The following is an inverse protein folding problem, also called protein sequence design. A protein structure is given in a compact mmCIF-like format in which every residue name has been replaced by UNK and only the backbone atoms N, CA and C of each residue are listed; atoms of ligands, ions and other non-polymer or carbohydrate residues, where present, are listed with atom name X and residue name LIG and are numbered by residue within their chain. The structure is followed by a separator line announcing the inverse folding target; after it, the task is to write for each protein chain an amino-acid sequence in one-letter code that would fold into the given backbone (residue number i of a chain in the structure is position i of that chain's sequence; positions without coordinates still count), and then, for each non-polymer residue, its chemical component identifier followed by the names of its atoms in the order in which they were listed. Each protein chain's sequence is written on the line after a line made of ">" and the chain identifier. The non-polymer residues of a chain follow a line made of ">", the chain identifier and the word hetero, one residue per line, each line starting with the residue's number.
data_IF_261909003207
#
_entry.id   IF_261909003207
#
_cell.length_a   1.000
_cell.length_b   1.000
_cell.length_c   1.000
_cell.angle_alpha   90.00
_cell.angle_beta   90.00
_cell.angle_gamma   90.00
#
_symmetry.space_group_name_H-M   'P 1'
#
loop_
_entity.id
_entity.type
_entity.pdbx_description
1 polymer ?
#
# COMPACT_ATOMS: atom_id res chain seq x y z
N UNK A 1 11.86 -18.46 -17.86
CA UNK A 1 11.35 -18.28 -16.51
C UNK A 1 10.01 -18.08 -17.33
N UNK A 2 8.88 -18.92 -17.16
CA UNK A 2 7.94 -18.95 -17.54
C UNK A 2 6.97 -18.43 -16.84
N UNK A 3 5.90 -16.95 -16.45
CA UNK A 3 5.16 -16.18 -16.12
C UNK A 3 4.00 -17.27 -16.07
N UNK A 4 3.82 -18.33 -15.30
CA UNK A 4 2.28 -18.81 -15.18
C UNK A 4 1.13 -17.99 -14.59
N UNK A 5 0.26 -17.42 -15.58
CA UNK A 5 -0.54 -16.64 -15.29
C UNK A 5 -1.72 -17.60 -14.61
N UNK A 6 -1.76 -17.48 -12.84
CA UNK A 6 -2.97 -17.63 -12.17
C UNK A 6 -3.88 -17.02 -12.64
N UNK A 7 -4.59 -17.09 -13.18
CA UNK A 7 -6.01 -16.22 -13.16
C UNK A 7 -7.03 -17.46 -13.31
N UNK A 8 -6.61 -18.01 -12.33
CA UNK A 8 -7.45 -19.29 -12.23
C UNK A 8 -8.97 -19.33 -11.18
N UNK A 9 -10.01 -20.27 -11.30
CA UNK A 9 -11.51 -20.24 -11.30
C UNK A 9 -12.34 -19.34 -10.35
N UNK A 10 -11.54 -18.58 -9.69
CA UNK A 10 -12.40 -17.53 -8.14
C UNK A 10 -13.27 -16.59 -8.52
N UNK A 11 -12.78 -16.33 -9.66
CA UNK A 11 -13.79 -15.01 -10.08
C UNK A 11 -15.32 -15.69 -10.83
N UNK A 12 -15.36 -16.74 -10.82
CA UNK A 12 -16.96 -17.23 -11.39
C UNK A 12 -17.74 -17.53 -10.57
N UNK A 13 -17.29 -18.22 -9.45
CA UNK A 13 -17.85 -18.75 -8.36
C UNK A 13 -17.92 -17.47 -7.41
N UNK A 14 -17.55 -16.56 -7.39
CA UNK A 14 -18.02 -15.13 -6.41
C UNK A 14 -19.12 -14.50 -6.78
N UNK A 15 -19.43 -14.37 -8.29
CA UNK A 15 -19.96 -13.92 -9.44
C UNK A 15 -21.37 -14.57 -8.92
N UNK A 16 -21.44 -16.16 -8.52
CA UNK A 16 -22.75 -16.53 -8.43
C UNK A 16 -23.06 -16.45 -6.95
N UNK A 17 -22.25 -16.11 -5.88
CA UNK A 17 -22.62 -16.44 -4.77
C UNK A 17 -23.71 -14.82 -4.08
N UNK A 18 -23.34 -13.80 -4.89
CA UNK A 18 -23.54 -12.49 -4.97
C UNK A 18 -24.76 -12.35 -5.59
N UNK A 19 -25.15 -12.89 -6.85
CA UNK A 19 -26.65 -13.09 -7.70
C UNK A 19 -27.57 -13.36 -6.71
N UNK A 20 -26.83 -14.40 -6.21
CA UNK A 20 -28.26 -15.41 -5.10
C UNK A 20 -28.68 -15.05 -3.81
N UNK A 21 -27.73 -13.82 -3.08
CA UNK A 21 -27.52 -12.82 -2.19
C UNK A 21 -28.81 -11.96 -1.91
N UNK A 22 -28.57 -11.58 -4.03
CA UNK A 22 -29.49 -10.16 -4.42
C UNK A 22 -30.71 -10.90 -4.21
N UNK A 23 -30.86 -12.28 -5.01
CA UNK A 23 -32.08 -12.67 -4.83
C UNK A 23 -32.87 -12.99 -3.98
N UNK A 24 -32.92 -13.74 -2.90
CA UNK A 24 -32.78 -13.58 -1.73
C UNK A 24 -33.41 -12.93 -1.36
N UNK A 25 -32.72 -11.35 -1.36
CA UNK A 25 -33.09 -10.08 -0.49
C UNK A 25 -34.19 -9.58 -1.22
N UNK A 26 -34.19 -9.27 -2.88
CA UNK A 26 -35.42 -9.29 -3.22
C UNK A 26 -36.60 -9.86 -3.10
N UNK A 27 -36.41 -11.31 -2.96
CA UNK A 27 -37.76 -12.15 -2.77
C UNK A 27 -38.14 -11.53 -1.06
N UNK A 28 -37.38 -11.53 -0.21
CA UNK A 28 -37.39 -11.22 0.98
C UNK A 28 -38.51 -9.69 1.17
N UNK A 29 -37.86 -9.13 0.36
CA UNK A 29 -38.62 -7.56 0.25
C UNK A 29 -40.26 -7.33 -0.59
N UNK A 30 -39.97 -8.23 -1.27
CA UNK A 30 -41.27 -8.45 -2.02
C UNK A 30 -42.13 -9.12 -1.33
N UNK A 31 -41.76 -10.20 -0.45
CA UNK A 31 -42.96 -10.84 0.42
C UNK A 31 -43.40 -9.98 1.21
N UNK A 32 -42.19 -9.57 2.17
CA UNK A 32 -43.11 -8.41 3.39
C UNK A 32 -44.14 -7.05 2.78
N UNK A 33 -43.75 -6.65 1.12
CA UNK A 33 -44.50 -5.61 0.58
C UNK A 33 -45.38 -6.43 0.29
N UNK A 34 -46.19 -7.59 0.11
CA UNK A 34 -47.00 -7.92 -0.26
C UNK A 34 -47.99 -8.58 1.14
N UNK A 35 -47.01 -8.76 1.96
CA UNK A 35 -47.51 -8.81 3.33
C UNK A 35 -48.60 -7.54 3.92
N UNK A 36 -47.69 -6.51 3.65
CA UNK A 36 -48.02 -5.10 4.22
C UNK A 36 -49.45 -5.29 3.69
N UNK A 37 -49.58 -4.88 2.25
CA UNK A 37 -50.42 -4.63 1.46
C UNK A 37 -51.80 -5.72 1.51
N UNK A 38 -51.28 -6.98 2.04
CA UNK A 38 -52.55 -7.99 2.23
C UNK A 38 -52.69 -6.85 3.83
N UNK A 39 -52.29 -6.68 4.77
CA UNK A 39 -52.72 -6.20 6.02
C UNK A 39 -53.15 -5.21 6.06
N UNK A 40 -53.30 -4.21 5.01
CA UNK A 40 -54.02 -3.12 4.88
C UNK A 40 -55.69 -4.09 4.40
N UNK A 41 -55.80 -4.93 3.42
CA UNK A 41 -56.83 -5.51 3.10
C UNK A 41 -57.44 -6.41 4.01
N UNK A 42 -57.41 -6.65 4.88
CA UNK A 42 -57.29 -7.75 6.26
C UNK A 42 -57.85 -6.92 7.07
N UNK A 43 -56.87 -6.23 8.02
CA UNK A 43 -57.01 -5.97 9.31
C UNK A 43 -57.36 -4.40 8.98
N UNK A 44 -57.53 -3.55 7.82
CA UNK A 44 -58.00 -2.07 8.03
C UNK A 44 -58.96 -1.92 6.79
N UNK A 45 -59.31 -0.88 6.74
CA UNK A 45 -60.26 -0.49 5.45
C UNK A 45 -59.49 -0.19 4.33
N UNK A 46 -59.66 -0.74 2.42
CA UNK A 46 -59.31 -0.41 1.43
C UNK A 46 -59.15 1.48 1.77
N UNK A 47 -57.77 1.54 1.66
CA UNK A 47 -57.32 2.80 1.17
C UNK A 47 -56.75 3.91 2.64
N UNK A 48 -57.35 2.87 3.86
CA UNK A 48 -56.77 3.40 5.11
C UNK A 48 -55.03 4.01 4.74
N UNK A 49 -54.26 2.83 3.88
CA UNK A 49 -52.85 3.67 3.80
C UNK A 49 -52.59 5.08 3.29
N UNK A 50 -53.74 5.18 2.19
CA UNK A 50 -53.68 7.06 1.41
C UNK A 50 -53.71 7.74 2.84
N UNK A 51 -54.14 7.71 3.98
CA UNK A 51 -54.79 8.61 4.61
C UNK A 51 -53.70 8.85 5.82
N UNK A 52 -52.69 8.23 5.32
CA UNK A 52 -51.22 8.57 6.50
C UNK A 52 -50.72 9.04 5.72
N UNK A 53 -49.71 10.37 6.37
CA UNK A 53 -49.04 11.53 5.79
C UNK A 53 -47.79 10.56 6.08
N UNK A 54 -47.16 9.39 6.25
CA UNK A 54 -46.35 8.50 5.65
C UNK A 54 -46.70 7.24 4.90
N UNK A 55 -46.77 6.75 4.34
CA UNK A 55 -46.96 5.54 3.43
C UNK A 55 -45.88 4.41 4.28
N UNK A 56 -46.40 3.48 4.62
CA UNK A 56 -45.86 2.15 5.40
C UNK A 56 -44.49 1.17 5.20
N UNK A 57 -45.05 1.56 3.69
CA UNK A 57 -43.91 0.94 2.51
C UNK A 57 -42.78 1.42 2.66
N UNK A 58 -42.46 2.94 3.07
CA UNK A 58 -40.93 3.14 3.63
C UNK A 58 -40.04 2.24 4.75
N UNK A 59 -41.13 1.84 5.60
CA UNK A 59 -39.75 0.83 6.69
C UNK A 59 -39.49 -0.44 5.57
N UNK A 60 -40.39 -0.53 4.70
CA UNK A 60 -39.88 -2.30 4.52
C UNK A 60 -38.54 -1.79 3.36
N UNK A 61 -38.79 -0.98 2.17
CA UNK A 61 -38.03 -0.07 1.47
C UNK A 61 -36.56 0.32 2.30
N UNK A 62 -36.56 0.49 3.38
CA UNK A 62 -34.98 1.27 4.62
C UNK A 62 -34.75 -0.31 5.20
N UNK A 63 -35.67 -0.95 5.26
CA UNK A 63 -34.60 -2.72 5.45
C UNK A 63 -34.16 -3.01 4.84
N UNK A 64 -35.00 -3.13 3.49
CA UNK A 64 -34.24 -4.10 2.18
C UNK A 64 -33.20 -3.34 1.77
N UNK A 65 -32.85 -1.84 1.95
CA UNK A 65 -31.75 -0.99 1.94
C UNK A 65 -30.68 -1.60 2.89
N UNK A 66 -31.05 -1.76 3.95
CA UNK A 66 -30.23 -1.33 5.15
C UNK A 66 -29.94 -2.90 5.38
N UNK A 67 -30.33 -4.08 5.03
CA UNK A 67 -29.94 -5.47 4.90
C UNK A 67 -28.86 -5.93 3.64
N UNK A 68 -29.48 -5.36 2.66
CA UNK A 68 -28.89 -6.21 1.20
C UNK A 68 -28.40 -4.46 0.43
N UNK A 69 -28.23 -3.52 1.08
CA UNK A 69 -28.13 -2.57 0.43
C UNK A 69 -28.94 -2.04 -1.13
N UNK A 70 -27.87 -1.11 -1.90
CA UNK A 70 -28.48 -0.40 -2.67
C UNK A 70 -29.57 -0.86 -3.88
N UNK A 71 -29.12 -2.40 -4.35
CA UNK A 71 -29.63 -2.99 -5.48
C UNK A 71 -31.22 -3.23 -4.82
N UNK A 72 -31.17 -4.06 -3.85
CA UNK A 72 -32.64 -4.47 -3.19
C UNK A 72 -33.29 -3.59 -3.14
N UNK A 73 -32.57 -2.18 -2.20
CA UNK A 73 -33.75 -1.00 -1.76
C UNK A 73 -34.51 -0.41 -3.05
N UNK A 74 -33.48 -0.38 -4.09
CA UNK A 74 -34.34 0.22 -5.58
C UNK A 74 -35.21 -0.62 -6.14
N UNK A 75 -35.27 -2.04 -6.15
CA UNK A 75 -36.32 -3.16 -6.83
C UNK A 75 -37.19 -2.61 -5.69
N UNK A 76 -37.03 -2.77 -4.09
CA UNK A 76 -38.05 -2.77 -3.40
C UNK A 76 -38.87 -1.47 -3.52
N UNK A 77 -38.55 -0.25 -3.94
CA UNK A 77 -38.84 0.70 -4.63
C UNK A 77 -39.66 0.96 -5.75
N UNK A 78 -39.30 0.16 -6.52
CA UNK A 78 -39.88 -0.23 -7.83
C UNK A 78 -41.07 -1.31 -7.86
N UNK A 79 -40.92 -1.92 -6.69
CA UNK A 79 -42.02 -2.90 -6.87
C UNK A 79 -43.24 -2.42 -5.56
N UNK A 80 -43.02 -1.22 -4.76
CA UNK A 80 -43.11 -0.08 -3.67
C UNK A 80 -44.45 0.43 -5.13
N UNK A 81 -44.00 1.04 -5.46
CA UNK A 81 -44.36 1.74 -6.89
C UNK A 81 -45.58 1.00 -7.83
N UNK A 82 -45.30 0.11 -8.04
CA UNK A 82 -46.25 -1.13 -8.61
C UNK A 82 -47.30 -1.49 -7.87
N UNK A 83 -47.52 -1.38 -6.31
CA UNK A 83 -48.43 -2.10 -5.70
C UNK A 83 -48.99 -1.13 -4.95
N UNK A 84 -48.90 0.46 -4.97
CA UNK A 84 -49.24 1.40 -5.00
C UNK A 84 -50.21 1.65 -5.52
N UNK A 85 -50.09 1.61 -7.05
CA UNK A 85 -50.69 1.58 -7.50
C UNK A 85 -50.75 3.24 -8.26
N UNK A 86 -51.90 3.67 -9.44
CA UNK A 86 -51.85 4.75 -9.91
C UNK A 86 -52.79 5.85 -9.40
N UNK A 87 -52.30 7.33 -8.70
CA UNK A 87 -53.23 7.47 -8.06
C UNK A 87 -54.23 8.23 -9.22
N UNK A 88 -55.48 8.78 -9.04
CA UNK A 88 -56.45 9.29 -9.81
C UNK A 88 -56.37 10.44 -10.19
N UNK A 89 -56.23 10.51 -12.05
CA UNK A 89 -56.33 11.92 -12.53
C UNK A 89 -57.27 12.34 -12.54
N UNK A 90 -57.78 13.80 -12.20
CA UNK A 90 -58.36 14.45 -11.96
C UNK A 90 -58.79 15.56 -13.27
N UNK A 91 -60.01 15.38 -13.68
CA UNK A 91 -60.66 15.99 -14.97
C UNK A 91 -60.11 17.42 -15.33
N UNK A 92 -59.31 17.55 -16.35
CA UNK A 92 -58.52 18.47 -16.85
C UNK A 92 -57.41 19.20 -16.37
N UNK A 93 -56.94 18.62 -15.42
CA UNK A 93 -55.14 18.16 -15.10
C UNK A 93 -54.40 17.60 -16.19
N UNK A 94 -53.41 18.62 -16.19
CA UNK A 94 -53.01 18.48 -17.34
C UNK A 94 -51.62 17.46 -17.09
N UNK A 95 -51.43 16.54 -18.26
CA UNK A 95 -50.68 15.11 -17.85
C UNK A 95 -49.28 15.50 -17.45
N UNK A 96 -48.33 16.13 -17.70
CA UNK A 96 -47.55 16.74 -17.31
C UNK A 96 -47.47 16.61 -15.82
N UNK A 97 -48.63 17.70 -15.07
CA UNK A 97 -48.87 17.79 -13.59
C UNK A 97 -49.14 16.59 -12.93
N UNK A 98 -49.68 15.96 -13.64
CA UNK A 98 -50.23 14.17 -12.93
C UNK A 98 -48.72 13.62 -12.93
N UNK A 99 -48.19 13.40 -13.69
CA UNK A 99 -46.81 12.55 -14.04
C UNK A 99 -46.12 13.05 -12.73
N UNK A 100 -45.84 14.27 -12.62
CA UNK A 100 -44.88 15.04 -11.54
C UNK A 100 -45.75 14.57 -10.04
N UNK A 101 -46.70 14.89 -9.93
CA UNK A 101 -47.76 14.42 -8.28
C UNK A 101 -47.25 13.06 -7.93
N UNK A 102 -47.17 11.83 -9.19
CA UNK A 102 -47.54 11.04 -8.99
C UNK A 102 -45.96 9.96 -8.95
N UNK A 103 -44.87 11.17 -9.27
CA UNK A 103 -43.35 10.66 -9.31
C UNK A 103 -43.12 11.23 -7.86
N UNK A 104 -43.74 11.69 -6.82
CA UNK A 104 -42.99 12.56 -5.85
C UNK A 104 -42.76 11.49 -4.74
N UNK A 105 -43.52 10.55 -4.43
CA UNK A 105 -43.55 9.99 -3.35
C UNK A 105 -42.68 8.69 -3.68
N UNK A 106 -42.48 8.05 -5.10
CA UNK A 106 -41.39 6.57 -5.04
C UNK A 106 -40.05 7.38 -5.26
N UNK A 107 -40.02 8.63 -5.91
CA UNK A 107 -38.73 9.50 -6.19
C UNK A 107 -37.90 9.35 -4.18
N UNK A 108 -39.03 10.40 -3.33
CA UNK A 108 -38.60 10.42 -1.91
C UNK A 108 -37.90 8.92 -1.54
N UNK A 109 -38.48 8.15 -1.96
CA UNK A 109 -38.43 6.79 -1.32
C UNK A 109 -37.09 6.34 -1.87
N UNK A 110 -36.74 6.57 -3.25
CA UNK A 110 -35.56 6.41 -3.80
C UNK A 110 -34.37 6.68 -3.63
N UNK A 111 -34.41 8.03 -2.83
CA UNK A 111 -33.42 9.01 -2.59
C UNK A 111 -33.05 8.47 -1.24
N UNK A 112 -34.15 8.32 -0.39
CA UNK A 112 -33.52 7.64 1.09
C UNK A 112 -33.13 5.91 0.58
N UNK A 113 -33.46 5.37 -0.28
CA UNK A 113 -33.16 3.83 -0.11
C UNK A 113 -31.83 4.16 -0.71
N UNK A 114 -31.11 4.95 -1.53
CA UNK A 114 -30.37 5.11 -1.96
C UNK A 114 -28.92 5.71 -1.26
N UNK A 115 -29.29 6.65 -0.37
CA UNK A 115 -28.86 7.16 0.75
C UNK A 115 -27.81 5.93 1.59
N UNK A 116 -29.15 5.76 2.43
CA UNK A 116 -28.69 4.12 3.48
C UNK A 116 -28.32 2.91 2.83
N UNK A 117 -28.75 2.26 1.62
CA UNK A 117 -28.01 1.81 0.73
C UNK A 117 -26.42 2.10 0.43
N UNK A 118 -25.72 2.88 0.03
CA UNK A 118 -24.69 3.85 0.09
C UNK A 118 -23.88 3.59 1.17
N UNK A 119 -24.57 4.27 2.19
CA UNK A 119 -24.09 4.08 3.59
C UNK A 119 -23.21 2.63 3.86
N UNK A 120 -24.45 1.68 3.68
CA UNK A 120 -24.04 0.25 4.08
C UNK A 120 -23.23 -0.31 3.24
N UNK A 121 -23.38 0.03 1.85
CA UNK A 121 -22.21 -0.53 1.06
C UNK A 121 -20.96 -0.36 1.30
N UNK A 122 -20.57 1.26 1.73
CA UNK A 122 -19.65 1.37 2.38
C UNK A 122 -18.85 0.96 3.99
N UNK A 123 -19.60 0.56 4.33
CA UNK A 123 -19.51 -0.19 5.87
C UNK A 123 -19.59 -1.51 5.25
N UNK A 124 -19.91 -2.06 4.58
CA UNK A 124 -19.26 -3.97 4.44
C UNK A 124 -18.02 -3.67 3.36
N UNK A 125 -17.80 -2.51 2.24
CA UNK A 125 -16.25 -2.52 1.90
C UNK A 125 -15.05 -2.93 2.77
N UNK A 126 -15.52 -1.49 4.32
CA UNK A 126 -14.64 -0.93 5.50
C UNK A 126 -14.36 -1.83 6.34
N UNK A 127 -15.35 -2.92 6.51
CA UNK A 127 -15.16 -4.23 7.17
C UNK A 127 -14.68 -5.35 6.77
N UNK A 128 -14.99 -5.36 5.37
CA UNK A 128 -13.91 -6.45 4.47
C UNK A 128 -12.97 -6.10 4.18
N UNK A 129 -12.50 -4.35 4.20
CA UNK A 129 -10.53 -4.51 4.40
C UNK A 129 -9.72 -4.56 5.12
N UNK A 130 -10.71 -4.00 6.65
CA UNK A 130 -10.43 -4.42 7.66
C UNK A 130 -10.08 -6.20 7.83
N UNK A 131 -10.91 -6.56 7.51
CA UNK A 131 -10.42 -7.85 7.69
C UNK A 131 -9.65 -9.01 6.86
N UNK A 132 -9.69 -8.46 5.76
CA UNK A 132 -8.22 -8.64 5.14
C UNK A 132 -7.06 -8.03 5.11
N UNK A 133 -7.01 -7.26 6.14
CA UNK A 133 -6.26 -6.30 6.63
C UNK A 133 -5.71 -7.14 7.64
N UNK A 134 -6.67 -7.87 8.41
CA UNK A 134 -6.16 -8.73 9.88
C UNK A 134 -5.50 -9.74 9.57
N UNK A 135 -6.12 -10.47 8.37
CA UNK A 135 -5.75 -11.87 8.00
C UNK A 135 -4.10 -11.69 7.90
N UNK A 136 -3.80 -10.56 6.44
CA UNK A 136 -2.81 -10.45 6.26
C UNK A 136 -1.62 -10.52 7.29
N UNK A 137 -2.04 -9.44 8.24
CA UNK A 137 -0.84 -8.95 9.85
C UNK A 137 -0.83 -10.63 10.54
N UNK A 138 -1.74 -10.93 10.51
CA UNK A 138 -1.72 -13.03 11.42
C UNK A 138 -0.51 -13.56 10.43
N UNK A 139 -0.90 -13.56 9.23
CA UNK A 139 -0.35 -14.46 8.33
C UNK A 139 1.50 -13.98 8.27
N UNK A 140 1.82 -12.88 8.70
CA UNK A 140 2.92 -11.65 8.76
C UNK A 140 3.61 -12.78 9.89
N UNK A 141 3.03 -12.22 11.23
CA UNK A 141 3.18 -12.63 12.32
C UNK A 141 3.64 -14.12 12.32
N UNK A 142 2.93 -15.13 11.69
CA UNK A 142 2.77 -16.57 11.68
C UNK A 142 4.38 -16.60 10.79
N UNK A 143 4.77 -16.14 9.80
CA UNK A 143 5.78 -15.97 9.31
C UNK A 143 6.90 -15.42 9.75
N UNK A 144 6.90 -14.59 10.50
CA UNK A 144 7.86 -13.85 11.66
C UNK A 144 8.36 -15.35 12.62
N UNK A 145 7.54 -15.53 13.26
CA UNK A 145 7.41 -16.59 14.17
C UNK A 145 8.30 -18.00 14.03
N UNK A 146 8.29 -18.51 12.76
CA UNK A 146 8.36 -19.34 11.91
C UNK A 146 10.14 -19.00 11.49
N UNK A 147 10.58 -17.42 11.45
CA UNK A 147 11.48 -17.88 10.70
C UNK A 147 12.59 -17.28 12.10
N UNK A 148 11.87 -16.73 12.93
CA UNK A 148 12.75 -16.45 14.53
C UNK A 148 13.06 -18.85 15.23
N UNK A 149 12.15 -19.23 14.66
CA UNK A 149 12.03 -20.36 15.20
C UNK A 149 13.59 -21.03 14.24
N UNK A 150 13.83 -20.44 13.06
CA UNK A 150 14.45 -21.41 11.92
C UNK A 150 16.18 -20.78 12.32
N UNK A 151 15.66 -19.49 12.96
CA UNK A 151 16.94 -18.73 13.30
C UNK A 151 17.54 -19.53 15.02
N UNK A 152 16.66 -19.90 15.47
CA UNK A 152 17.33 -20.49 16.78
C UNK A 152 17.70 -21.73 16.52
N UNK A 153 17.32 -22.63 15.78
CA UNK A 153 17.57 -24.12 15.47
C UNK A 153 19.21 -23.80 14.80
N UNK A 154 19.09 -23.21 13.94
CA UNK A 154 20.39 -22.37 13.33
C UNK A 154 21.93 -22.07 14.13
N UNK A 155 21.44 -21.31 15.21
CA UNK A 155 21.94 -20.67 16.27
C UNK A 155 22.84 -21.85 17.03
N UNK A 156 21.82 -22.94 17.72
CA UNK A 156 21.77 -24.24 18.39
C UNK A 156 23.16 -25.01 17.35
N UNK A 157 22.59 -25.23 16.09
CA UNK A 157 23.70 -26.06 15.36
C UNK A 157 24.79 -25.68 15.47
N UNK A 158 25.23 -24.59 15.25
CA UNK A 158 26.67 -23.63 15.31
C UNK A 158 27.16 -23.73 16.14
N UNK A 159 26.51 -23.84 17.74
CA UNK A 159 27.25 -24.13 18.97
C UNK A 159 27.29 -25.03 19.17
N UNK A 160 26.81 -26.19 18.44
CA UNK A 160 27.06 -28.01 18.66
C UNK A 160 28.09 -27.82 18.05
N UNK A 161 28.28 -27.19 17.05
CA UNK A 161 29.42 -27.44 15.95
C UNK A 161 30.82 -26.75 16.47
N UNK A 162 31.01 -25.59 16.89
CA UNK A 162 31.93 -25.07 17.77
C UNK A 162 31.93 -25.60 18.96
N UNK A 163 31.28 -26.95 20.12
CA UNK A 163 31.43 -27.42 20.99
C UNK A 163 32.31 -28.58 20.79
N UNK A 164 31.68 -29.15 19.25
CA UNK A 164 32.59 -30.42 19.02
C UNK A 164 33.84 -30.34 17.96
N UNK A 165 34.12 -29.12 17.43
CA UNK A 165 35.51 -28.69 17.23
C UNK A 165 36.64 -28.83 18.30
N UNK A 166 37.34 -30.01 17.91
CA UNK A 166 38.53 -30.02 19.00
C UNK A 166 39.10 -28.91 19.16
N UNK A 167 39.31 -28.58 20.62
CA UNK A 167 40.40 -27.89 20.66
C UNK A 167 41.79 -28.30 20.39
N UNK A 168 42.22 -27.90 18.74
CA UNK A 168 43.55 -28.05 18.52
C UNK A 168 44.10 -27.04 18.93
N UNK A 169 45.59 -27.53 19.41
CA UNK A 169 46.25 -26.29 19.85
C UNK A 169 46.33 -25.07 19.63
N UNK A 170 46.81 -23.91 19.95
CA UNK A 170 46.47 -22.81 19.70
C UNK A 170 47.50 -22.20 18.26
N UNK A 171 47.35 -22.16 17.46
CA UNK A 171 47.85 -22.19 15.98
C UNK A 171 47.51 -21.10 16.24
N UNK A 172 48.32 -19.58 15.88
CA UNK A 172 47.28 -18.25 15.87
C UNK A 172 46.08 -18.70 14.73
N UNK A 173 45.14 -17.94 15.66
CA UNK A 173 43.70 -17.20 14.56
C UNK A 173 44.01 -16.90 13.41
N UNK A 174 44.27 -17.50 11.93
CA UNK A 174 43.97 -17.14 10.94
C UNK A 174 43.48 -15.78 10.92
N UNK A 175 44.51 -14.49 11.12
CA UNK A 175 44.32 -12.68 10.95
C UNK A 175 43.57 -13.27 10.00
N UNK A 176 42.15 -12.71 10.09
CA UNK A 176 41.45 -12.58 8.33
C UNK A 176 42.07 -11.93 7.56
N UNK A 177 42.82 -12.20 6.95
CA UNK A 177 43.04 -11.46 5.97
C UNK A 177 42.28 -11.39 4.74
N UNK A 178 41.15 -10.20 4.37
CA UNK A 178 40.20 -10.09 3.61
C UNK A 178 39.16 -9.42 4.20
N UNK A 179 37.69 -9.77 3.28
CA UNK A 179 36.81 -8.55 3.53
C UNK A 179 36.05 -8.88 4.69
N UNK A 180 36.39 -9.92 5.18
CA UNK A 180 35.75 -10.45 6.80
C UNK A 180 36.07 -9.58 7.77
N UNK A 181 37.08 -9.20 7.80
CA UNK A 181 37.77 -8.27 8.89
C UNK A 181 37.62 -6.87 8.67
N UNK A 182 37.28 -6.26 7.58
CA UNK A 182 37.00 -5.12 6.95
C UNK A 182 35.70 -5.00 7.57
N UNK A 183 34.70 -5.79 6.79
CA UNK A 183 33.31 -6.05 8.03
C UNK A 183 33.02 -5.91 9.09
N UNK A 184 34.35 -6.61 9.80
CA UNK A 184 33.91 -6.59 11.26
C UNK A 184 34.65 -5.38 11.87
N UNK A 185 35.38 -4.19 10.92
CA UNK A 185 35.86 -3.39 11.59
C UNK A 185 34.93 -2.20 11.59
N UNK A 186 33.98 -2.54 10.11
CA UNK A 186 32.90 -1.41 10.10
C UNK A 186 31.62 -1.65 10.63
N UNK A 187 31.48 -2.68 11.01
CA UNK A 187 30.05 -2.85 11.87
C UNK A 187 29.66 -1.71 13.02
N UNK A 188 30.45 -1.48 13.51
CA UNK A 188 29.92 -0.13 14.58
C UNK A 188 29.49 1.00 13.91
N UNK A 189 29.85 1.31 13.04
CA UNK A 189 29.86 2.60 12.23
C UNK A 189 28.27 1.95 11.19
N UNK A 190 28.25 1.23 10.74
CA UNK A 190 27.60 0.82 9.48
C UNK A 190 26.16 0.30 10.94
N UNK A 191 26.18 0.16 12.15
CA UNK A 191 25.05 0.15 13.16
C UNK A 191 24.96 1.59 13.33
N UNK A 192 25.76 2.62 13.40
CA UNK A 192 25.26 4.21 13.60
C UNK A 192 24.79 4.49 12.39
N UNK A 193 25.25 4.33 11.00
CA UNK A 193 24.38 5.03 10.10
C UNK A 193 22.71 3.83 10.56
N UNK A 194 22.72 2.76 10.25
CA UNK A 194 21.19 2.21 10.64
C UNK A 194 20.31 3.20 11.72
N UNK A 195 21.35 3.44 12.96
CA UNK A 195 20.61 4.34 14.10
C UNK A 195 20.19 5.69 13.70
N UNK A 196 21.18 5.77 12.64
CA UNK A 196 21.02 7.90 12.71
C UNK A 196 19.88 8.37 12.46
N UNK A 197 19.79 9.44 13.13
CA UNK A 197 18.00 10.32 12.69
C UNK A 197 18.84 11.79 11.85
N UNK A 198 17.98 12.45 11.45
CA UNK A 198 17.48 14.34 11.22
C UNK A 198 19.12 14.69 10.98
N UNK A 199 19.82 15.39 11.61
CA UNK A 199 21.11 15.87 11.23
C UNK A 199 22.48 15.00 11.82
N UNK A 200 21.80 13.71 12.15
CA UNK A 200 23.57 12.81 12.48
C UNK A 200 23.60 12.13 11.04
N UNK A 201 22.43 11.54 10.44
CA UNK A 201 22.68 11.17 9.11
C UNK A 201 23.83 11.94 7.99
N UNK A 202 24.28 12.65 7.83
CA UNK A 202 25.83 12.94 7.14
C UNK A 202 26.73 12.80 7.41
N UNK A 203 26.88 12.66 9.04
CA UNK A 203 28.18 12.45 9.76
C UNK A 203 28.36 10.99 10.46
N UNK A 204 27.49 10.57 10.09
CA UNK A 204 26.98 8.56 10.35
C UNK A 204 27.64 8.00 9.21
N UNK A 205 26.92 8.47 8.29
CA UNK A 205 27.22 8.21 6.31
C UNK A 205 28.49 8.49 6.14
N UNK A 206 29.13 9.75 6.30
CA UNK A 206 30.76 9.48 6.13
C UNK A 206 31.28 8.52 6.73
N UNK A 207 31.30 8.14 8.09
CA UNK A 207 32.07 7.21 8.69
C UNK A 207 31.90 5.63 8.50
N UNK A 208 30.60 5.59 7.84
CA UNK A 208 30.68 4.25 7.53
C UNK A 208 31.15 3.69 6.68
N UNK A 209 31.01 5.19 5.58
CA UNK A 209 31.62 5.26 4.09
C UNK A 209 33.30 4.85 4.05
N UNK A 210 33.70 5.59 4.87
CA UNK A 210 35.05 5.50 5.35
C UNK A 210 36.01 4.17 6.14
N UNK A 211 34.10 3.80 6.53
CA UNK A 211 35.36 2.22 7.23
C UNK A 211 35.38 1.29 6.48
N UNK A 212 34.29 1.24 5.24
CA UNK A 212 34.17 -0.25 4.46
C UNK A 212 34.48 0.68 2.73
N UNK A 213 34.98 1.82 2.51
CA UNK A 213 35.36 1.92 1.11
C UNK A 213 37.09 2.97 1.20
N UNK A 214 38.03 2.40 0.35
CA UNK A 214 38.69 3.50 0.44
C UNK A 214 39.22 4.69 -0.78
N UNK A 215 37.78 5.12 -1.06
CA UNK A 215 37.61 6.15 -1.94
C UNK A 215 36.50 7.27 -1.59
N UNK A 216 35.96 8.10 -2.50
CA UNK A 216 35.35 9.49 -2.14
C UNK A 216 33.42 8.28 -2.86
N UNK A 217 33.02 8.66 -2.02
CA UNK A 217 31.31 8.27 -1.59
C UNK A 217 30.24 9.53 -1.55
N UNK A 218 28.99 9.61 -1.95
CA UNK A 218 28.24 10.27 -1.94
C UNK A 218 26.87 9.48 -2.13
N UNK A 219 26.01 10.24 -0.62
CA UNK A 219 24.61 9.30 -1.17
C UNK A 219 23.58 10.69 -1.24
N UNK A 220 22.75 10.14 -2.45
CA UNK A 220 22.13 10.96 -3.07
C UNK A 220 20.23 10.77 -2.50
N UNK A 221 20.26 11.26 -1.56
CA UNK A 221 18.45 10.79 -1.27
C UNK A 221 17.97 11.84 -2.19
N UNK A 222 16.59 11.19 -2.70
CA UNK A 222 15.62 11.81 -3.67
C UNK A 222 14.19 12.33 -3.00
N UNK A 223 13.59 13.76 -3.16
CA UNK A 223 12.59 13.55 -2.48
C UNK A 223 11.80 13.79 -4.02
N UNK A 224 10.52 13.29 -4.08
CA UNK A 224 9.90 13.45 -5.30
C UNK A 224 9.17 15.15 -4.93
N UNK A 225 8.64 15.36 -3.45
CA UNK A 225 8.23 16.97 -3.87
C UNK A 225 9.44 17.83 -3.16
N UNK A 226 10.15 17.58 -2.53
CA UNK A 226 11.38 18.89 -2.18
C UNK A 226 12.72 18.54 -2.62
N UNK A 227 12.87 17.91 -3.82
CA UNK A 227 14.29 17.75 -4.79
C UNK A 227 15.12 16.79 -4.08
N UNK A 228 16.16 16.92 -4.72
CA UNK A 228 17.75 16.14 -3.95
C UNK A 228 18.27 16.90 -3.14
N UNK A 229 18.41 15.39 -1.81
CA UNK A 229 19.40 16.22 -1.15
C UNK A 229 20.41 15.20 -1.22
N UNK A 230 21.54 15.97 -1.36
CA UNK A 230 23.21 15.48 -1.06
C UNK A 230 23.83 14.97 0.32
N UNK A 231 23.94 13.92 0.37
CA UNK A 231 25.01 14.21 1.98
C UNK A 231 26.22 12.98 1.54
N UNK A 232 27.62 13.67 1.98
CA UNK A 232 28.62 12.56 2.16
C UNK A 232 29.77 13.85 0.78
N UNK A 233 30.72 13.31 0.66
CA UNK A 233 31.94 14.21 -0.24
C UNK A 233 31.38 14.69 -1.58
N UNK A 234 31.06 15.93 -1.61
CA UNK A 234 31.15 16.73 -3.06
C UNK A 234 31.68 15.91 -3.94
N UNK A 235 32.78 15.82 -3.72
CA UNK A 235 34.26 15.60 -4.83
C UNK A 235 33.66 14.13 -5.80
N UNK A 236 33.08 13.56 -5.09
CA UNK A 236 32.53 12.20 -5.35
C UNK A 236 32.02 12.35 -6.76
N UNK A 237 30.94 13.88 -7.06
CA UNK A 237 29.99 14.24 -8.06
C UNK A 237 30.39 15.75 -8.61
N UNK A 238 31.45 16.17 -7.88
CA UNK A 238 31.96 17.62 -8.53
C UNK A 238 30.39 18.51 -7.62
N UNK A 239 31.00 19.75 -8.54
CA UNK A 239 30.25 20.82 -8.16
C UNK A 239 28.60 21.18 -8.56
N UNK A 240 28.07 20.20 -9.31
CA UNK A 240 26.72 19.64 -9.57
C UNK A 240 26.12 18.32 -9.45
N UNK A 241 26.14 18.16 -7.81
CA UNK A 241 25.72 16.45 -7.71
C UNK A 241 24.29 16.31 -8.21
N UNK A 242 23.03 16.65 -8.41
CA UNK A 242 22.01 16.93 -8.82
C UNK A 242 22.12 16.82 -10.40
N UNK A 243 22.91 17.13 -11.23
CA UNK A 243 23.23 16.76 -12.50
C UNK A 243 23.91 16.03 -12.94
N UNK A 244 24.77 15.68 -11.79
CA UNK A 244 25.80 14.11 -11.79
C UNK A 244 25.12 13.25 -11.63
N UNK A 245 24.49 13.15 -10.78
CA UNK A 245 23.43 12.02 -10.20
C UNK A 245 22.23 11.53 -11.26
N UNK A 246 21.98 12.40 -12.05
CA UNK A 246 20.82 12.36 -13.35
C UNK A 246 21.40 11.74 -14.62
N UNK A 247 22.52 11.98 -14.93
CA UNK A 247 23.62 11.69 -15.93
C UNK A 247 24.32 10.58 -15.82
N UNK A 248 24.61 10.14 -14.55
CA UNK A 248 24.95 8.80 -13.88
C UNK A 248 23.69 7.64 -14.02
N UNK A 249 22.29 7.73 -13.67
CA UNK A 249 21.35 7.01 -13.83
C UNK A 249 21.30 7.08 -15.25
N UNK A 250 21.15 7.81 -16.23
CA UNK A 250 20.98 7.98 -17.52
C UNK A 250 21.89 7.27 -18.04
N UNK A 251 23.35 6.82 -17.91
CA UNK A 251 24.12 5.86 -18.19
C UNK A 251 23.88 4.62 -17.48
N UNK A 252 23.24 4.16 -16.67
CA UNK A 252 23.08 2.80 -15.96
C UNK A 252 21.99 2.42 -16.76
N UNK A 253 21.60 1.68 -17.25
CA UNK A 253 20.86 0.36 -18.13
C UNK A 253 19.81 -0.09 -16.86
N UNK A 254 20.87 -0.51 -15.70
CA UNK A 254 19.78 -0.98 -14.03
C UNK A 254 20.85 0.28 -13.31
N UNK A 255 19.75 0.61 -12.96
CA UNK A 255 20.39 1.39 -11.58
C UNK A 255 21.18 0.72 -10.66
N UNK A 256 20.51 -0.47 -10.40
CA UNK A 256 21.13 -1.97 -9.44
C UNK A 256 22.04 -2.16 -9.62
N UNK A 257 23.01 -1.21 -8.78
CA UNK A 257 24.72 -2.50 -8.89
C UNK A 257 25.49 -2.40 -10.66
N UNK A 258 24.90 -1.04 -11.03
CA UNK A 258 25.68 -0.30 -12.50
C UNK A 258 26.95 0.05 -12.26
N UNK A 259 28.18 -0.13 -12.68
CA UNK A 259 29.13 0.64 -12.59
C UNK A 259 29.53 1.10 -14.02
N UNK A 260 29.61 2.53 -14.27
CA UNK A 260 29.80 3.37 -15.11
C UNK A 260 30.81 4.17 -15.05
N UNK A 261 31.69 4.27 -16.09
CA UNK A 261 32.88 4.75 -16.61
C UNK A 261 32.11 6.78 -16.91
N UNK A 262 33.29 7.19 -15.80
CA UNK A 262 32.53 8.92 -16.07
C UNK A 262 32.40 9.17 -17.63
N UNK A 263 33.47 8.80 -18.23
CA UNK A 263 33.05 9.27 -19.55
C UNK A 263 32.47 8.80 -20.12
N UNK A 264 31.65 7.88 -20.08
CA UNK A 264 30.30 6.96 -20.73
C UNK A 264 29.05 8.08 -20.36
N UNK A 265 29.28 7.98 -18.79
CA UNK A 265 28.09 9.25 -18.41
C UNK A 265 28.24 10.74 -18.78
N UNK A 266 29.45 10.78 -19.60
CA UNK A 266 29.72 12.66 -20.11
C UNK A 266 30.18 12.91 -19.07
N UNK A 267 30.59 12.98 -17.58
CA UNK A 267 30.96 13.63 -17.18
C UNK A 267 32.74 13.45 -17.04
N UNK A 268 33.31 15.03 -16.43
CA UNK A 268 34.82 15.61 -16.62
C UNK A 268 35.58 14.19 -15.88
N UNK A 269 36.35 13.91 -16.14
CA UNK A 269 37.58 13.05 -15.04
C UNK A 269 37.83 11.52 -15.43
N UNK A 270 38.75 11.41 -14.81
CA UNK A 270 38.85 9.56 -15.06
C UNK A 270 38.41 8.59 -14.13
N UNK A 271 38.46 7.52 -14.50
CA UNK A 271 37.56 6.74 -13.40
C UNK A 271 36.38 5.63 -13.86
N UNK A 272 35.71 4.89 -12.87
CA UNK A 272 34.92 4.49 -12.89
C UNK A 272 33.91 4.46 -11.50
N UNK A 273 32.46 4.49 -11.18
CA UNK A 273 31.18 4.51 -10.63
C UNK A 273 30.91 3.57 -10.10
N UNK A 274 30.60 2.94 -9.18
CA UNK A 274 29.41 2.14 -8.74
C UNK A 274 28.62 2.94 -7.80
N UNK A 275 27.34 2.07 -8.71
CA UNK A 275 26.03 2.98 -7.85
C UNK A 275 25.39 1.61 -7.51
N UNK A 276 24.42 2.20 -6.31
CA UNK A 276 23.64 0.97 -6.05
C UNK A 276 22.68 2.16 -5.04
N UNK A 277 21.33 1.94 -5.83
CA UNK A 277 20.08 2.51 -5.61
C UNK A 277 18.92 1.82 -4.66
N UNK A 278 18.63 1.81 -4.16
CA UNK A 278 17.58 1.57 -2.80
C UNK A 278 16.32 2.32 -2.65
N UNK A 279 14.69 1.62 -2.96
CA UNK A 279 13.47 2.66 -2.45
C UNK A 279 13.53 2.36 -1.18
N UNK A 280 13.07 3.49 -0.38
CA UNK A 280 12.72 3.34 1.04
C UNK A 280 11.47 2.35 0.97
N UNK A 281 11.30 1.82 1.89
CA UNK A 281 10.10 1.48 2.27
C UNK A 281 8.82 2.17 2.27
N UNK A 282 9.14 2.97 2.41
CA UNK A 282 7.61 4.11 3.05
C UNK A 282 6.99 4.34 1.52
N UNK A 283 5.80 4.74 1.38
CA UNK A 283 4.95 5.56 0.48
C UNK A 283 5.58 6.72 -0.12
N UNK A 284 6.39 7.66 1.36
CA UNK A 284 6.77 8.84 0.16
C UNK A 284 7.76 8.84 -1.03
N UNK A 285 8.25 7.93 -1.20
CA UNK A 285 8.87 7.15 -2.86
C UNK A 285 9.86 8.54 -2.72
N UNK A 286 10.77 8.01 -1.61
CA UNK A 286 12.72 8.30 -1.15
C UNK A 286 12.79 7.08 -1.84
N UNK A 287 14.09 7.62 -2.72
CA UNK A 287 15.65 6.93 -3.02
C UNK A 287 16.28 7.10 -2.22
N UNK A 288 17.41 6.03 -2.20
CA UNK A 288 19.25 5.97 -0.95
C UNK A 288 19.56 5.61 -2.26
N UNK A 289 20.56 6.53 -3.19
CA UNK A 289 21.69 6.03 -3.81
C UNK A 289 22.78 6.48 -3.64
N UNK A 290 23.42 5.34 -3.40
CA UNK A 290 24.95 5.46 -3.08
C UNK A 290 26.04 5.44 -4.22
N UNK A 291 27.06 6.45 -4.46
CA UNK A 291 27.63 6.82 -5.68
C UNK A 291 28.96 6.62 -4.70
N UNK A 292 29.79 5.80 -5.43
CA UNK A 292 31.36 5.49 -5.03
C UNK A 292 32.04 5.25 -6.52
N UNK A 293 33.00 6.37 -6.12
CA UNK A 293 33.85 6.47 -7.00
C UNK A 293 35.45 5.73 -6.72
N UNK A 294 35.30 4.89 -7.96
CA UNK A 294 37.00 4.30 -8.09
C UNK A 294 38.00 4.97 -9.01
N UNK A 295 39.00 4.39 -9.02
CA UNK A 295 40.14 4.87 -9.93
C UNK A 295 39.89 4.33 -10.98
N UNK A 296 39.36 2.71 -11.16
CA UNK A 296 38.75 1.95 -12.70
C UNK A 296 37.46 1.11 -12.60
N UNK A 297 37.49 1.00 -13.97
CA UNK A 297 36.00 -0.23 -13.37
C UNK A 297 36.39 -1.26 -12.22
N UNK A 298 37.29 -2.28 -12.34
CA UNK A 298 37.68 -3.67 -11.86
C UNK A 298 38.06 -3.20 -10.53
N UNK A 299 38.31 -1.93 -9.42
CA UNK A 299 38.10 -1.60 -8.19
C UNK A 299 36.69 -0.97 -8.28
N UNK A 300 35.88 -0.44 -8.84
CA UNK A 300 34.48 -0.27 -8.73
C UNK A 300 33.66 -1.40 -8.54
N UNK A 301 34.07 -2.65 -9.35
CA UNK A 301 33.46 -4.02 -9.38
C UNK A 301 34.15 -4.75 -7.84
N UNK A 302 35.24 -4.45 -7.17
CA UNK A 302 35.86 -5.23 -6.52
C UNK A 302 35.22 -4.13 -5.14
N UNK A 303 34.21 -3.29 -5.30
CA UNK A 303 34.13 -3.02 -4.07
C UNK A 303 31.80 -2.83 -4.44
N UNK A 304 31.86 -3.72 -5.29
CA UNK A 304 30.19 -3.81 -5.14
C UNK A 304 29.58 -4.12 -4.22
N UNK A 305 29.92 -5.56 -3.48
CA UNK A 305 28.86 -5.74 -2.12
C UNK A 305 29.06 -4.75 -1.23
N UNK A 306 30.29 -4.28 -1.04
CA UNK A 306 30.10 -3.16 0.20
C UNK A 306 29.42 -1.96 0.15
N UNK A 307 29.31 -1.35 -1.13
CA UNK A 307 28.26 -0.35 -1.87
C UNK A 307 26.63 -0.68 -1.62
N UNK A 308 26.75 -1.98 -1.76
CA UNK A 308 25.41 -2.65 -1.64
C UNK A 308 24.66 -2.77 -0.08
N UNK A 309 25.59 -2.64 0.98
CA UNK A 309 25.75 -3.07 2.31
C UNK A 309 25.49 -1.74 2.90
N UNK A 310 26.40 -0.42 2.01
CA UNK A 310 26.41 1.05 2.52
C UNK A 310 24.96 0.71 2.27
N UNK A 311 24.42 0.89 0.63
CA UNK A 311 23.18 1.57 0.51
C UNK A 311 21.78 1.23 1.13
N UNK A 312 21.68 -0.17 1.50
CA UNK A 312 20.80 -0.90 2.36
C UNK A 312 20.95 -0.13 3.75
N UNK A 313 21.87 0.21 4.18
CA UNK A 313 22.00 0.76 5.93
C UNK A 313 21.43 2.22 5.50
N UNK A 314 21.76 2.71 4.61
CA UNK A 314 21.13 4.39 3.99
C UNK A 314 19.25 4.26 3.82
N UNK A 315 19.26 2.60 3.23
CA UNK A 315 17.81 3.40 2.93
C UNK A 315 17.02 3.08 4.60
N UNK A 316 17.41 2.38 5.25
CA UNK A 316 16.58 1.85 6.93
C UNK A 316 17.17 3.06 7.65
N UNK A 317 17.82 4.00 7.49
CA UNK A 317 17.98 5.37 7.86
C UNK A 317 17.15 6.26 7.42
N UNK A 318 17.23 6.46 6.00
CA UNK A 318 16.23 7.30 5.01
C UNK A 318 14.44 6.97 5.64
N UNK A 319 14.19 5.65 5.88
CA UNK A 319 12.98 4.78 6.09
C UNK A 319 12.66 5.32 7.21
N UNK A 320 13.67 5.97 8.32
CA UNK A 320 13.29 6.00 9.96
C UNK A 320 13.49 7.77 9.84
N UNK A 321 13.66 8.26 9.01
CA UNK A 321 13.59 10.42 9.08
C UNK A 321 12.42 10.51 8.44
N UNK A 322 11.77 9.50 7.29
CA UNK A 322 10.73 9.80 6.75
C UNK A 322 9.58 9.34 7.79
N UNK A 323 9.37 8.72 8.69
CA UNK A 323 8.54 8.08 9.79
C UNK A 323 9.02 9.38 10.72
N UNK A 324 10.24 10.25 10.80
CA UNK A 324 10.27 10.76 11.76
C UNK A 324 9.55 12.52 11.52
N UNK A 325 9.77 12.56 9.77
CA UNK A 325 9.34 13.79 9.32
C UNK A 325 7.91 13.63 9.39
N UNK A 326 6.93 12.29 9.60
CA UNK A 326 5.58 12.54 9.44
C UNK A 326 4.98 12.48 7.98
N UNK A 327 6.13 12.32 7.26
CA UNK A 327 5.63 12.28 5.20
C UNK A 327 5.22 11.03 5.24
N UNK A 328 4.92 9.98 6.02
CA UNK A 328 3.84 8.85 5.66
C UNK A 328 2.72 9.05 6.32
N UNK A 329 2.13 9.98 7.43
CA UNK A 329 0.79 9.76 7.94
C UNK A 329 -0.08 10.75 7.38
N UNK A 330 0.48 12.16 6.95
CA UNK A 330 -0.42 12.91 6.92
C UNK A 330 -1.41 13.09 5.23
N UNK A 331 -0.19 12.07 4.45
CA UNK A 331 -0.86 12.28 3.19
C UNK A 331 -1.23 10.85 2.32
N UNK A 332 -1.28 10.08 3.24
CA UNK A 332 -2.06 8.67 3.29
C UNK A 332 -3.23 9.26 3.62
N UNK A 333 -3.75 10.00 4.51
CA UNK A 333 -5.30 10.17 5.59
C UNK A 333 -5.54 11.46 3.85
N UNK A 334 -5.04 12.13 3.20
CA UNK A 334 -5.42 13.27 2.88
C UNK A 334 -5.51 12.08 1.06
N UNK A 335 -4.76 11.60 0.54
CA UNK A 335 -4.72 10.67 -0.62
C UNK A 335 -5.93 9.50 -0.83
N UNK A 336 -6.56 9.05 1.02
CA UNK A 336 -7.45 8.43 0.80
C UNK A 336 -8.66 9.36 0.78
N UNK A 337 -8.44 10.56 1.42
CA UNK A 337 -9.72 11.47 1.40
C UNK A 337 -10.25 11.97 -0.14
N UNK A 338 -9.02 12.03 -1.05
CA UNK A 338 -8.98 12.69 -2.61
C UNK A 338 -9.74 11.48 -3.64
N UNK A 339 -9.19 10.47 -2.79
CA UNK A 339 -9.67 8.67 -3.41
C UNK A 339 -11.55 9.35 -2.97
N UNK A 340 -11.68 9.51 -2.04
CA UNK A 340 -12.86 9.42 -1.60
C UNK A 340 -13.92 10.16 -2.10
N UNK A 341 -13.17 11.05 -2.89
CA UNK A 341 -13.93 12.35 -3.54
C UNK A 341 -14.34 12.55 -4.63
N UNK A 342 -13.66 11.67 -5.23
CA UNK A 342 -13.77 10.95 -6.89
C UNK A 342 -14.68 10.15 -7.20
#
# INVERSE_FOLDING_TARGET
>A
MSAVGHDGPTSALRRGTARDDLMRGVVGAVVLLLLLAAAERFLFAPGFYETLTLHPFWIVILIAALQHGTAVGCAAVAMATVLMGWPDRLVGEDAAVYAARAAVLPLQWLVVALIVGLYRQKQIVETETLRADAARLEGMTDSLAAEVERMDDMIVSLEREAAARPAADPAPAPVPTGDGALLRRALPELSALAGARGDELPATFEAAAKALLDGPVALVARDPADGTLLLGDGDALGDDAETAAKALRAAAEDVTGATVTLSAAGLPGGGAVRLAERAATVEAGLTAMVVFRAVDAAAADAAADRVEILAEMARISIDRLSRDLGLGADDAGKARRDRRRR
#
